data_IF_995652492988
#
_entry.id   IF_995652492988
#
_cell.length_a   1.000
_cell.length_b   1.000
_cell.length_c   1.000
_cell.angle_alpha   90.00
_cell.angle_beta   90.00
_cell.angle_gamma   90.00
#
_symmetry.space_group_name_H-M   'P 1'
#
loop_
_entity.id
_entity.type
_entity.pdbx_description
1 polymer ?
#
# COMPACT_ATOMS: atom_id res chain seq x y z
N UNK A 1 40.02 13.63 39.58
CA UNK A 1 38.84 12.47 39.96
C UNK A 1 37.79 13.49 39.74
N UNK A 2 36.33 13.71 38.50
CA UNK A 2 34.81 12.75 38.70
C UNK A 2 34.25 14.09 39.32
N UNK A 3 33.43 14.77 38.60
CA UNK A 3 31.67 14.14 38.21
C UNK A 3 31.01 15.94 38.06
N UNK A 4 30.63 16.02 36.34
CA UNK A 4 29.32 15.12 36.19
C UNK A 4 28.63 16.49 36.03
N UNK A 5 28.11 17.31 34.54
CA UNK A 5 27.54 17.18 34.02
C UNK A 5 26.34 18.24 34.08
N UNK A 6 26.22 19.58 33.36
CA UNK A 6 24.60 19.98 33.03
C UNK A 6 24.02 19.36 32.74
N UNK A 7 22.53 19.08 32.92
CA UNK A 7 21.40 18.64 31.91
C UNK A 7 20.48 20.23 32.37
N UNK A 8 20.80 20.46 30.63
CA UNK A 8 19.60 21.35 30.60
C UNK A 8 18.56 20.53 29.28
N UNK A 9 17.39 20.28 30.33
CA UNK A 9 16.16 19.48 29.90
C UNK A 9 15.39 20.82 29.18
N UNK A 10 15.51 21.62 28.00
CA UNK A 10 14.27 22.18 27.80
C UNK A 10 13.82 21.10 26.47
N UNK A 11 12.55 20.40 27.13
CA UNK A 11 11.79 19.53 25.86
C UNK A 11 10.37 20.86 26.55
N UNK A 12 10.00 21.53 25.81
CA UNK A 12 8.58 21.85 25.63
C UNK A 12 7.77 20.57 25.07
N UNK A 13 7.36 20.05 25.67
CA UNK A 13 6.36 19.06 24.62
C UNK A 13 4.74 19.74 24.14
N UNK A 14 5.08 19.36 22.94
CA UNK A 14 4.21 19.48 21.94
C UNK A 14 2.39 19.69 22.08
N UNK A 15 2.57 21.11 21.55
CA UNK A 15 0.37 20.87 21.20
C UNK A 15 0.22 20.16 20.26
N UNK A 16 -0.96 19.52 20.87
CA UNK A 16 -1.38 18.31 20.28
C UNK A 16 -2.03 18.22 18.92
N UNK A 17 -1.93 18.44 18.26
CA UNK A 17 -2.14 18.35 16.78
C UNK A 17 -3.03 16.71 16.54
N UNK A 18 -4.26 16.39 16.78
CA UNK A 18 -4.44 15.01 16.31
C UNK A 18 -4.15 15.02 15.09
N UNK A 19 -3.33 13.41 14.62
CA UNK A 19 -3.19 13.39 13.23
C UNK A 19 -4.58 12.48 12.59
N UNK A 20 -4.82 12.98 12.23
CA UNK A 20 -6.07 12.30 11.18
C UNK A 20 -5.83 10.99 9.93
N UNK A 21 -5.04 10.13 11.01
CA UNK A 21 -3.81 9.19 10.50
C UNK A 21 -4.81 7.83 10.81
N UNK A 22 -5.47 7.87 11.09
CA UNK A 22 -6.45 6.65 12.46
C UNK A 22 -7.30 5.82 11.40
N UNK A 23 -8.00 6.37 10.07
CA UNK A 23 -9.35 5.82 9.66
C UNK A 23 -8.57 4.83 8.23
N UNK A 24 -7.62 5.45 7.47
CA UNK A 24 -6.93 4.24 6.86
C UNK A 24 -6.71 2.89 7.43
N UNK A 25 -6.12 2.44 8.45
CA UNK A 25 -5.81 1.29 9.08
C UNK A 25 -6.49 0.45 9.25
N UNK A 26 -7.69 0.97 9.87
CA UNK A 26 -9.06 0.17 10.14
C UNK A 26 -9.73 -0.62 8.68
N UNK A 27 -10.15 -0.01 7.79
CA UNK A 27 -10.30 -0.72 6.82
C UNK A 27 -9.49 -1.54 6.03
N UNK A 28 -8.29 -0.93 5.63
CA UNK A 28 -7.69 -2.46 5.19
C UNK A 28 -7.42 -3.52 6.24
N UNK A 29 -6.84 -3.25 7.79
CA UNK A 29 -7.03 -4.52 8.64
C UNK A 29 -8.53 -5.20 8.71
N UNK A 30 -9.46 -4.74 8.05
CA UNK A 30 -11.10 -5.49 7.86
C UNK A 30 -10.57 -6.45 6.83
N UNK A 31 -10.33 -5.68 5.25
CA UNK A 31 -10.51 -6.34 3.84
C UNK A 31 -9.30 -7.93 4.41
N UNK A 32 -8.29 -7.51 4.85
CA UNK A 32 -7.07 -8.07 5.53
C UNK A 32 -7.55 -9.65 5.91
N UNK A 33 -8.42 -9.43 7.36
CA UNK A 33 -9.22 -10.52 7.49
C UNK A 33 -10.26 -11.06 6.77
N UNK A 34 -11.30 -10.73 5.80
CA UNK A 34 -11.86 -11.17 5.06
C UNK A 34 -11.61 -12.41 4.15
N UNK A 35 -10.42 -11.97 3.25
CA UNK A 35 -10.55 -13.36 2.19
C UNK A 35 -9.15 -14.12 3.34
N UNK A 36 -8.77 -13.97 4.30
CA UNK A 36 -8.03 -15.43 4.82
C UNK A 36 -8.75 -16.54 5.03
N UNK A 37 -10.30 -16.12 5.41
CA UNK A 37 -11.49 -16.78 5.94
C UNK A 37 -12.17 -17.28 5.03
N UNK A 38 -12.23 -17.22 3.66
CA UNK A 38 -12.83 -17.37 2.76
C UNK A 38 -12.46 -19.10 1.82
N UNK A 39 -11.15 -18.96 1.87
CA UNK A 39 -10.33 -19.69 1.55
C UNK A 39 -9.73 -21.23 2.02
N UNK A 40 -10.44 -21.57 3.30
CA UNK A 40 -10.58 -22.73 3.86
C UNK A 40 -10.61 -23.90 3.08
N UNK A 41 -9.93 -24.70 3.30
CA UNK A 41 -9.92 -26.33 2.37
C UNK A 41 -9.21 -26.59 1.09
N UNK A 42 -8.79 -24.96 0.10
CA UNK A 42 -8.60 -24.82 -1.09
C UNK A 42 -7.40 -25.86 -1.19
N UNK A 43 -7.70 -26.15 -2.21
CA UNK A 43 -5.99 -27.14 -2.60
C UNK A 43 -4.74 -26.27 -2.91
N UNK A 44 -3.84 -26.99 -3.23
CA UNK A 44 -2.51 -26.32 -3.54
C UNK A 44 -2.71 -25.31 -5.09
N UNK A 45 -3.52 -26.44 -6.10
CA UNK A 45 -3.84 -26.00 -7.16
C UNK A 45 -4.85 -24.76 -7.10
N UNK A 46 -5.65 -24.32 -6.45
CA UNK A 46 -6.34 -23.67 -6.48
C UNK A 46 -6.13 -22.24 -5.60
N UNK A 47 -5.22 -22.11 -4.85
CA UNK A 47 -4.20 -21.08 -4.37
C UNK A 47 -3.30 -20.72 -5.35
N UNK A 48 -2.52 -21.51 -5.72
CA UNK A 48 -1.43 -21.23 -7.31
C UNK A 48 -2.55 -20.65 -8.41
N UNK A 49 -3.48 -20.67 -8.40
CA UNK A 49 -4.45 -20.48 -9.43
C UNK A 49 -5.40 -19.19 -9.23
N UNK A 50 -5.39 -18.28 -8.40
CA UNK A 50 -5.88 -17.56 -7.66
C UNK A 50 -5.03 -16.39 -7.32
N UNK A 51 -3.85 -17.08 -7.26
CA UNK A 51 -2.31 -16.03 -6.96
C UNK A 51 -2.04 -15.63 -8.76
N UNK A 52 -2.17 -16.05 -9.19
CA UNK A 52 -1.86 -16.16 -10.70
C UNK A 52 -2.77 -15.23 -11.51
N UNK A 53 -3.89 -15.33 -11.05
CA UNK A 53 -5.01 -14.59 -11.48
C UNK A 53 -4.98 -13.01 -11.38
N UNK A 54 -4.63 -12.89 -9.67
CA UNK A 54 -4.10 -11.61 -9.08
C UNK A 54 -2.71 -10.82 -10.05
N UNK A 55 -1.83 -11.68 -10.37
CA UNK A 55 -0.50 -10.99 -10.90
C UNK A 55 -1.00 -10.81 -12.12
N UNK A 56 -1.30 -10.80 -13.30
CA UNK A 56 -2.27 -10.00 -14.00
C UNK A 56 -2.68 -8.93 -13.58
N UNK A 57 -3.76 -9.22 -13.01
CA UNK A 57 -4.46 -7.25 -12.35
C UNK A 57 -3.34 -6.66 -11.84
N UNK A 58 -2.26 -6.90 -11.09
CA UNK A 58 -1.02 -6.25 -10.80
C UNK A 58 -0.06 -5.74 -12.00
N UNK A 59 -0.42 -6.31 -12.64
CA UNK A 59 0.80 -5.81 -13.69
C UNK A 59 0.00 -4.84 -14.78
N UNK A 60 -1.27 -5.01 -14.52
CA UNK A 60 -2.70 -4.46 -15.47
C UNK A 60 -2.47 -2.66 -14.81
N UNK A 61 -2.48 -2.90 -13.15
CA UNK A 61 -2.52 -1.74 -12.06
C UNK A 61 -1.16 -0.64 -12.25
N UNK A 62 0.10 -1.53 -12.52
CA UNK A 62 0.99 -1.10 -12.56
C UNK A 62 1.55 -0.24 -13.59
N UNK A 63 1.14 -0.78 -14.76
CA UNK A 63 0.66 -0.27 -16.39
C UNK A 63 0.66 1.05 -16.14
N UNK A 64 -0.69 1.32 -15.61
CA UNK A 64 -1.43 1.94 -15.48
C UNK A 64 -0.87 3.17 -14.31
N UNK A 65 -0.44 2.79 -13.70
CA UNK A 65 0.54 3.97 -12.76
C UNK A 65 1.65 4.63 -13.35
N UNK A 66 2.24 3.40 -13.88
CA UNK A 66 3.27 4.45 -15.20
C UNK A 66 2.56 5.42 -16.11
N UNK A 67 1.91 4.96 -16.67
CA UNK A 67 1.07 6.17 -17.52
C UNK A 67 0.47 7.24 -16.60
N UNK A 68 0.31 7.66 -16.06
CA UNK A 68 -0.36 8.30 -14.43
C UNK A 68 0.76 9.42 -14.21
N UNK A 69 1.72 8.56 -13.98
CA UNK A 69 3.16 9.36 -13.39
C UNK A 69 3.98 9.56 -14.70
N UNK A 70 3.52 9.50 -16.24
CA UNK A 70 4.40 10.12 -16.83
C UNK A 70 2.99 11.53 -17.27
N UNK A 71 1.63 11.28 -17.26
CA UNK A 71 1.09 12.74 -17.35
C UNK A 71 1.14 13.43 -16.11
N UNK A 72 1.20 13.03 -14.60
CA UNK A 72 1.56 13.76 -13.61
C UNK A 72 3.61 15.09 -14.10
N UNK A 73 4.20 14.17 -14.46
CA UNK A 73 5.11 14.56 -14.59
C UNK A 73 5.10 15.65 -15.95
N UNK A 74 4.15 15.98 -16.66
CA UNK A 74 3.98 16.73 -18.39
C UNK A 74 3.62 17.78 -17.06
N UNK A 75 2.68 17.28 -16.44
CA UNK A 75 1.90 18.81 -16.05
C UNK A 75 3.34 19.63 -14.85
N UNK A 76 3.92 18.81 -14.26
CA UNK A 76 4.52 19.16 -13.33
C UNK A 76 6.37 20.19 -14.45
N UNK A 77 6.52 19.91 -15.46
CA UNK A 77 6.89 20.10 -16.25
C UNK A 77 7.00 21.55 -17.43
N UNK A 78 5.52 21.30 -17.07
CA UNK A 78 4.80 22.88 -18.06
C UNK A 78 3.50 23.43 -17.17
N UNK A 79 4.18 24.04 -15.95
CA UNK A 79 2.80 24.33 -15.04
C UNK A 79 1.29 24.98 -15.59
N UNK A 80 2.42 26.04 -16.90
CA UNK A 80 0.82 26.65 -17.48
C UNK A 80 -0.50 25.91 -18.09
N UNK A 81 -0.32 24.69 -18.26
CA UNK A 81 -1.01 23.60 -18.74
C UNK A 81 -2.15 23.20 -17.81
N UNK A 82 -1.66 23.87 -16.38
CA UNK A 82 -2.46 23.29 -15.24
C UNK A 82 -2.26 24.37 -13.94
N UNK A 83 -2.12 25.48 -14.25
CA UNK A 83 -2.11 26.66 -13.30
C UNK A 83 -2.53 26.64 -12.43
N UNK A 84 -3.58 25.70 -11.48
CA UNK A 84 -4.06 25.37 -10.17
C UNK A 84 -3.99 24.26 -10.01
N UNK A 85 -3.12 23.14 -10.75
CA UNK A 85 -3.00 22.30 -10.57
C UNK A 85 -4.01 20.83 -10.09
N UNK A 86 -5.33 21.60 -10.89
CA UNK A 86 -6.62 20.48 -10.33
C UNK A 86 -5.85 19.13 -10.45
N UNK A 87 -5.97 18.67 -11.97
CA UNK A 87 -5.36 18.13 -13.01
C UNK A 87 -4.19 17.11 -12.26
N UNK A 88 -3.26 17.78 -12.09
CA UNK A 88 -1.72 17.27 -11.43
C UNK A 88 -2.26 16.35 -9.98
N UNK A 89 -2.92 17.03 -9.34
CA UNK A 89 -3.11 16.50 -7.96
C UNK A 89 -4.39 15.61 -7.94
N UNK A 90 -5.51 15.91 -9.21
CA UNK A 90 -6.37 14.32 -8.94
C UNK A 90 -5.25 13.23 -9.83
N UNK A 91 -4.86 13.58 -10.35
CA UNK A 91 -3.66 12.61 -10.89
C UNK A 91 -2.89 11.73 -9.87
N UNK A 92 -2.57 12.21 -9.08
CA UNK A 92 -1.83 12.17 -7.88
C UNK A 92 -2.55 11.43 -7.00
N UNK A 93 -4.14 11.68 -6.53
CA UNK A 93 -4.71 10.78 -5.70
C UNK A 93 -5.01 9.59 -6.50
N UNK A 94 -5.39 9.20 -7.78
CA UNK A 94 -5.51 8.22 -8.33
C UNK A 94 -4.69 6.98 -8.48
N UNK A 95 -3.11 7.85 -8.76
CA UNK A 95 -1.90 7.22 -8.79
C UNK A 95 -1.81 6.22 -7.70
N UNK A 96 -1.79 7.46 -6.33
CA UNK A 96 -1.73 7.45 -4.69
C UNK A 96 -2.44 5.63 -4.62
N UNK A 97 -4.00 5.38 -5.07
CA UNK A 97 -5.01 4.87 -4.44
C UNK A 97 -4.52 3.49 -5.05
N UNK A 98 -4.11 3.83 -6.71
CA UNK A 98 -4.00 1.95 -7.39
C UNK A 98 -2.18 1.50 -6.87
N UNK A 99 -1.70 2.33 -6.32
CA UNK A 99 -0.48 2.10 -5.54
C UNK A 99 -0.97 0.79 -4.41
N UNK A 100 -1.67 1.43 -3.51
CA UNK A 100 -2.59 1.01 -2.54
C UNK A 100 -3.24 -0.27 -2.18
N UNK A 101 -3.92 -0.58 -3.59
CA UNK A 101 -4.66 -1.52 -4.29
C UNK A 101 -3.31 -2.56 -5.01
N UNK A 102 -2.32 -2.23 -5.62
CA UNK A 102 -1.42 -2.60 -5.51
C UNK A 102 -0.73 -3.72 -4.77
N UNK A 103 -0.26 -2.95 -3.83
CA UNK A 103 0.42 -3.58 -2.49
C UNK A 103 -0.75 -4.49 -2.20
N UNK A 104 -1.84 -3.91 -1.65
CA UNK A 104 -2.86 -5.45 -1.06
C UNK A 104 -2.82 -6.58 -1.77
N UNK A 105 -3.00 -5.85 -3.18
CA UNK A 105 -3.18 -7.59 -3.79
C UNK A 105 -1.76 -8.36 -3.80
N UNK A 106 -0.55 -7.68 -3.93
CA UNK A 106 0.68 -8.10 -4.01
C UNK A 106 0.15 -9.20 -2.21
N UNK A 107 -0.33 -8.61 -1.13
CA UNK A 107 0.18 -8.77 0.16
C UNK A 107 -0.85 -10.32 -0.05
N UNK A 108 -2.01 -10.56 -0.91
CA UNK A 108 -2.76 -11.64 -1.11
C UNK A 108 -2.20 -12.67 -1.87
N UNK A 109 -1.53 -11.94 -2.92
CA UNK A 109 -0.66 -13.18 -3.76
C UNK A 109 0.40 -13.71 -2.76
N UNK A 110 1.18 -12.71 -2.47
CA UNK A 110 2.12 -13.80 -1.25
C UNK A 110 1.82 -14.77 -0.37
N UNK A 111 0.65 -14.50 0.07
CA UNK A 111 -0.41 -14.92 1.26
C UNK A 111 -0.77 -16.68 0.39
N UNK A 112 -1.43 -16.29 -0.91
CA UNK A 112 -1.72 -17.66 -1.43
C UNK A 112 -0.49 -18.80 -1.57
N UNK A 113 0.84 -17.78 -1.88
CA UNK A 113 1.93 -18.60 -2.26
C UNK A 113 2.29 -19.47 -0.71
N UNK A 114 1.77 -18.91 0.50
CA UNK A 114 2.37 -19.09 1.68
C UNK A 114 1.31 -20.68 1.39
N UNK A 115 0.21 -19.71 1.76
CA UNK A 115 -0.66 -21.22 1.97
C UNK A 115 -0.38 -22.84 0.48
N UNK A 116 -0.14 -22.44 -0.22
CA UNK A 116 -0.06 -23.45 -1.18
C UNK A 116 1.49 -24.45 -0.69
N UNK A 117 2.19 -23.76 -0.15
CA UNK A 117 3.51 -23.93 0.17
C UNK A 117 3.07 -24.95 1.90
N UNK A 118 2.32 -24.45 2.31
CA UNK A 118 2.11 -24.82 3.46
C UNK A 118 1.37 -26.20 3.74
N UNK A 119 0.13 -26.62 2.55
CA UNK A 119 -0.11 -27.95 2.00
C UNK A 119 0.79 -28.29 1.67
N UNK A 120 1.79 -28.39 0.72
CA UNK A 120 3.06 -29.53 0.37
C UNK A 120 3.46 -29.94 0.99
N UNK A 121 3.29 -29.25 3.00
CA UNK A 121 4.31 -30.08 3.97
C UNK A 121 3.07 -30.90 4.33
N UNK A 122 2.10 -30.65 4.20
CA UNK A 122 1.08 -31.55 5.05
C UNK A 122 0.51 -33.20 4.27
N UNK A 123 1.02 -32.95 2.80
CA UNK A 123 1.33 -34.52 2.42
C UNK A 123 2.13 -35.37 2.17
#
# INVERSE_FOLDING_TARGET
>A
MNNKTCISVFLMGMLLGLPQFVLASENEQKQSSAWRMETHGWSIQDHMTAAKAKEGEVQSMETRVQDLEKRIAHFENKPYFDPKGFHRNALKHISSTLKGDTNHLNERIAWHYRQADQAKLTE
#
